data_IF_725154221015
#
_entry.id   IF_725154221015
#
_cell.length_a   1.000
_cell.length_b   1.000
_cell.length_c   1.000
_cell.angle_alpha   90.00
_cell.angle_beta   90.00
_cell.angle_gamma   90.00
#
_symmetry.space_group_name_H-M   'P 1'
#
loop_
_entity.id
_entity.type
_entity.pdbx_description
1 polymer ?
#
# COMPACT_ATOMS: atom_id res chain seq x y z
N UNK A 1 27.08 -28.74 14.25
CA UNK A 1 26.21 -28.52 15.19
C UNK A 1 24.16 -28.30 14.54
N UNK A 2 23.99 -29.58 14.31
CA UNK A 2 22.02 -29.72 14.73
C UNK A 2 22.11 -29.38 15.74
N UNK A 3 21.07 -28.21 16.21
CA UNK A 3 20.88 -27.47 17.14
C UNK A 3 20.50 -28.97 18.38
N UNK A 4 19.86 -29.79 17.38
CA UNK A 4 19.65 -31.36 17.96
C UNK A 4 20.75 -32.07 18.51
N UNK A 5 22.25 -32.14 18.09
CA UNK A 5 23.29 -33.02 18.10
C UNK A 5 24.16 -32.24 18.99
N UNK A 6 24.13 -32.15 20.38
CA UNK A 6 25.25 -31.74 21.27
C UNK A 6 26.71 -32.59 21.56
N UNK A 7 26.60 -32.60 21.07
CA UNK A 7 28.28 -33.50 20.89
C UNK A 7 29.77 -33.25 20.29
N UNK A 8 29.21 -32.19 18.84
CA UNK A 8 30.16 -31.57 18.46
C UNK A 8 31.16 -30.33 19.10
N UNK A 9 32.14 -30.42 19.32
CA UNK A 9 33.45 -29.09 19.60
C UNK A 9 33.60 -28.58 18.70
N UNK A 10 32.45 -28.23 17.31
CA UNK A 10 33.21 -27.63 16.38
C UNK A 10 32.19 -25.91 16.50
N UNK A 11 33.31 -25.26 16.11
CA UNK A 11 32.07 -23.95 15.78
C UNK A 11 31.27 -24.08 14.91
N UNK A 12 30.23 -23.43 15.38
CA UNK A 12 28.90 -23.42 14.86
C UNK A 12 29.33 -22.11 13.91
N UNK A 13 28.55 -22.60 12.30
CA UNK A 13 28.77 -20.95 11.57
C UNK A 13 27.79 -20.24 11.83
N UNK A 14 28.24 -18.70 11.67
CA UNK A 14 27.85 -17.48 11.72
C UNK A 14 27.65 -16.79 10.58
N UNK A 15 26.42 -16.12 10.64
CA UNK A 15 25.81 -15.08 9.18
C UNK A 15 27.06 -14.39 9.13
N UNK A 16 27.53 -14.29 8.07
CA UNK A 16 28.75 -13.83 7.14
C UNK A 16 30.21 -14.12 7.87
N UNK A 17 30.30 -15.43 7.84
CA UNK A 17 31.67 -16.47 7.69
C UNK A 17 32.18 -16.30 6.53
N UNK A 18 31.81 -15.97 5.34
CA UNK A 18 31.97 -15.75 4.21
C UNK A 18 31.06 -15.20 2.98
N UNK A 19 31.65 -14.58 2.26
CA UNK A 19 31.14 -13.05 1.53
C UNK A 19 29.97 -12.99 0.52
N UNK A 20 30.40 -13.82 -0.40
CA UNK A 20 28.89 -13.70 -1.01
C UNK A 20 29.14 -14.35 -2.66
N UNK A 21 28.20 -15.07 -3.66
CA UNK A 21 28.34 -15.34 -4.31
C UNK A 21 28.17 -14.27 -5.56
N UNK A 22 28.82 -14.25 -6.10
CA UNK A 22 28.39 -13.04 -7.24
C UNK A 22 28.46 -13.48 -8.74
N UNK A 23 27.32 -13.05 -9.52
CA UNK A 23 27.08 -13.67 -11.43
C UNK A 23 26.53 -11.70 -11.21
N UNK A 24 27.55 -12.09 -12.40
CA UNK A 24 27.58 -10.34 -13.27
C UNK A 24 27.42 -10.62 -14.62
N UNK A 25 26.69 -9.34 -15.62
CA UNK A 25 27.03 -9.40 -16.91
C UNK A 25 27.34 -10.32 -18.20
N UNK A 26 28.20 -11.11 -17.78
CA UNK A 26 28.34 -12.37 -19.10
C UNK A 26 28.33 -13.62 -18.27
N UNK A 27 27.65 -13.88 -17.40
CA UNK A 27 27.07 -15.21 -16.70
C UNK A 27 26.12 -15.76 -16.61
N UNK A 28 25.47 -15.61 -18.11
CA UNK A 28 24.07 -15.71 -18.75
C UNK A 28 23.59 -17.12 -18.24
N UNK A 29 24.72 -17.97 -18.25
CA UNK A 29 24.66 -19.26 -18.18
C UNK A 29 24.31 -20.22 -16.90
N UNK A 30 24.59 -19.02 -15.81
CA UNK A 30 24.18 -20.20 -14.28
C UNK A 30 23.03 -20.48 -14.32
N UNK A 31 22.40 -21.23 -13.48
CA UNK A 31 21.43 -21.55 -12.62
C UNK A 31 21.27 -22.48 -11.46
N UNK A 32 20.48 -22.20 -10.38
CA UNK A 32 20.62 -22.63 -9.17
C UNK A 32 19.27 -23.34 -8.94
N UNK A 33 19.31 -24.78 -9.04
CA UNK A 33 18.03 -25.53 -8.84
C UNK A 33 18.45 -26.04 -7.37
N UNK A 34 17.14 -26.70 -6.38
CA UNK A 34 17.69 -27.44 -5.20
C UNK A 34 19.12 -27.23 -4.52
N UNK A 35 19.63 -26.28 -4.47
CA UNK A 35 20.80 -25.31 -3.58
C UNK A 35 20.15 -24.88 -2.49
N UNK A 36 21.07 -25.01 -1.45
CA UNK A 36 21.05 -24.01 -0.18
C UNK A 36 22.29 -23.43 0.04
N UNK A 37 22.23 -21.94 0.54
CA UNK A 37 23.16 -21.11 0.80
C UNK A 37 22.69 -20.84 2.15
N UNK A 38 23.99 -20.47 3.00
CA UNK A 38 24.10 -20.30 3.83
C UNK A 38 24.96 -19.39 4.97
N UNK A 39 25.14 -18.82 5.87
CA UNK A 39 26.46 -18.39 7.03
C UNK A 39 27.00 -17.43 5.92
N UNK A 40 26.87 -16.97 4.60
CA UNK A 40 27.05 -16.22 4.03
C UNK A 40 26.86 -14.61 4.22
N UNK A 41 27.05 -13.96 3.12
CA UNK A 41 26.41 -12.05 3.08
C UNK A 41 27.49 -11.45 3.76
N UNK A 42 28.77 -11.32 4.47
CA UNK A 42 29.57 -10.90 4.85
C UNK A 42 29.50 -9.13 4.23
N UNK A 43 29.13 -8.36 5.20
CA UNK A 43 29.07 -6.91 4.91
C UNK A 43 30.82 -6.26 5.25
N UNK A 44 31.08 -5.76 3.88
CA UNK A 44 32.51 -4.86 3.87
C UNK A 44 32.58 -3.67 3.59
N UNK A 45 33.12 -2.59 4.30
CA UNK A 45 33.17 -1.09 4.01
C UNK A 45 34.12 -0.99 3.09
N UNK A 46 33.85 -0.47 1.50
CA UNK A 46 34.75 0.09 0.89
C UNK A 46 35.01 -0.33 -0.37
N UNK A 47 34.66 -1.08 -0.90
CA UNK A 47 34.18 -1.82 -2.47
C UNK A 47 32.87 -2.63 -2.80
N UNK A 48 32.00 -1.76 -3.11
CA UNK A 48 30.54 -2.55 -2.96
C UNK A 48 30.08 -2.79 -1.91
N UNK A 49 28.96 -2.22 -1.75
CA UNK A 49 28.24 -2.63 -0.17
C UNK A 49 27.83 -3.41 -0.27
N UNK A 50 28.21 -4.90 -0.97
CA UNK A 50 27.66 -6.40 -0.97
C UNK A 50 27.47 -7.44 0.32
N UNK A 51 25.96 -7.50 0.47
CA UNK A 51 25.79 -7.96 1.68
C UNK A 51 25.03 -9.20 1.42
N UNK A 52 24.96 -9.53 0.57
CA UNK A 52 23.80 -10.81 0.08
C UNK A 52 24.56 -12.41 0.41
N UNK A 53 23.73 -13.60 0.37
CA UNK A 53 24.16 -14.79 -0.18
C UNK A 53 24.54 -15.40 -1.65
N UNK A 54 23.91 -14.51 -1.96
CA UNK A 54 23.91 -14.56 -3.69
C UNK A 54 23.64 -13.22 -4.48
N UNK A 55 24.52 -12.58 -4.80
CA UNK A 55 24.56 -11.54 -5.69
C UNK A 55 24.32 -11.50 -6.98
N UNK A 56 23.08 -10.77 -7.58
CA UNK A 56 22.85 -11.46 -9.78
C UNK A 56 23.71 -9.57 -10.06
N UNK A 57 23.65 -8.96 -10.64
CA UNK A 57 24.27 -7.71 -11.29
C UNK A 57 24.14 -7.66 -12.68
N UNK A 58 22.94 -7.13 -13.79
CA UNK A 58 23.18 -6.98 -14.97
C UNK A 58 22.71 -8.43 -15.84
N UNK A 59 22.57 -9.58 -15.18
CA UNK A 59 22.15 -11.27 -15.33
C UNK A 59 20.83 -11.31 -15.20
N UNK A 60 20.55 -12.72 -16.26
CA UNK A 60 19.47 -12.68 -15.40
C UNK A 60 19.46 -14.59 -15.45
N UNK A 61 19.14 -15.02 -13.83
CA UNK A 61 19.96 -16.63 -13.01
C UNK A 61 18.10 -17.21 -13.00
N UNK A 62 18.00 -18.26 -13.89
CA UNK A 62 16.78 -18.96 -13.09
C UNK A 62 17.41 -19.73 -11.56
N UNK A 63 16.41 -19.71 -10.75
CA UNK A 63 16.79 -19.76 -8.93
C UNK A 63 15.51 -20.33 -8.89
N UNK A 64 15.69 -21.81 -8.04
CA UNK A 64 14.33 -22.58 -8.03
C UNK A 64 14.29 -24.41 -7.55
N UNK A 65 13.26 -24.25 -6.07
CA UNK A 65 13.62 -25.32 -5.12
C UNK A 65 15.06 -25.23 -4.27
N UNK A 66 15.31 -23.71 -4.27
CA UNK A 66 16.63 -22.91 -3.26
C UNK A 66 16.14 -22.45 -2.11
N UNK A 67 17.08 -22.97 -0.91
CA UNK A 67 17.06 -22.25 0.48
C UNK A 67 18.15 -20.98 0.64
N UNK A 68 18.10 -20.31 1.13
CA UNK A 68 18.57 -18.95 1.69
C UNK A 68 18.45 -18.49 3.02
N UNK A 69 19.27 -19.01 3.84
CA UNK A 69 19.23 -18.88 5.36
C UNK A 69 20.74 -18.19 5.99
N UNK A 70 19.97 -17.60 7.23
CA UNK A 70 21.43 -17.36 8.33
C UNK A 70 22.31 -15.96 7.31
N UNK A 71 22.02 -15.12 6.07
CA UNK A 71 22.72 -14.34 5.80
C UNK A 71 23.07 -13.15 6.73
N UNK A 72 23.86 -13.23 6.69
CA UNK A 72 24.45 -11.41 7.63
C UNK A 72 23.67 -10.25 7.13
N UNK A 73 23.35 -10.23 5.79
CA UNK A 73 22.57 -8.84 5.38
C UNK A 73 21.27 -9.52 4.53
N UNK A 74 21.61 -9.72 3.38
CA UNK A 74 20.58 -10.28 2.17
C UNK A 74 20.40 -11.55 2.04
N UNK A 75 19.04 -12.25 1.94
CA UNK A 75 19.24 -14.07 1.30
C UNK A 75 19.68 -13.99 -0.08
N UNK A 76 19.42 -12.87 -1.09
CA UNK A 76 19.54 -12.26 -2.25
C UNK A 76 19.35 -11.15 -2.64
N UNK A 77 20.39 -10.39 -3.74
CA UNK A 77 20.45 -9.05 -4.18
C UNK A 77 20.58 -9.50 -5.51
N UNK A 78 19.13 -8.32 -5.97
CA UNK A 78 19.07 -8.57 -7.41
C UNK A 78 19.13 -7.17 -8.23
N UNK A 79 19.91 -6.64 -8.75
CA UNK A 79 20.58 -5.24 -8.87
C UNK A 79 20.72 -5.68 -11.47
N UNK A 80 19.78 -4.77 -11.57
CA UNK A 80 19.19 -4.71 -12.84
C UNK A 80 19.28 -6.15 -13.55
N UNK A 81 18.43 -6.89 -12.73
CA UNK A 81 18.18 -8.47 -13.23
C UNK A 81 16.89 -9.13 -13.26
N UNK A 82 16.14 -9.34 -14.37
CA UNK A 82 15.10 -10.11 -14.83
C UNK A 82 15.44 -11.55 -14.50
N UNK A 83 16.07 -11.62 -13.55
CA UNK A 83 15.82 -13.21 -12.97
C UNK A 83 14.78 -13.79 -12.23
N UNK A 84 14.40 -15.53 -12.34
CA UNK A 84 12.91 -15.93 -11.73
C UNK A 84 13.70 -16.44 -10.53
N UNK A 85 12.90 -16.52 -9.50
CA UNK A 85 12.80 -17.14 -8.48
C UNK A 85 11.94 -17.52 -7.66
N UNK A 86 11.26 -19.12 -7.99
CA UNK A 86 9.96 -19.50 -7.78
C UNK A 86 10.45 -21.11 -6.90
N UNK A 87 9.50 -21.51 -6.27
CA UNK A 87 9.37 -22.42 -5.04
C UNK A 87 10.43 -22.67 -4.38
N UNK A 88 10.95 -21.68 -3.67
CA UNK A 88 12.32 -21.20 -2.57
C UNK A 88 11.64 -20.81 -1.33
N UNK A 89 12.81 -21.43 -0.41
CA UNK A 89 12.91 -20.60 1.05
C UNK A 89 13.83 -19.98 1.56
N UNK A 90 13.17 -18.83 1.94
CA UNK A 90 13.74 -17.75 2.41
C UNK A 90 13.68 -17.31 4.09
N UNK A 91 14.64 -17.62 5.00
CA UNK A 91 14.33 -18.23 6.32
C UNK A 91 15.64 -17.64 7.08
N UNK A 92 15.14 -16.90 8.32
CA UNK A 92 16.58 -16.82 9.04
C UNK A 92 17.48 -15.94 8.94
N UNK A 93 16.94 -14.50 7.47
CA UNK A 93 17.40 -14.11 7.08
C UNK A 93 17.16 -12.33 8.35
N UNK A 94 17.62 -12.55 9.23
CA UNK A 94 17.20 -11.80 10.32
C UNK A 94 18.51 -10.81 11.03
N UNK A 95 19.28 -10.83 10.96
CA UNK A 95 20.68 -10.52 11.22
C UNK A 95 20.67 -8.84 11.89
N UNK A 96 20.84 -8.32 12.90
CA UNK A 96 20.20 -7.18 14.06
C UNK A 96 21.11 -6.19 12.72
N UNK A 97 21.34 -6.20 11.48
CA UNK A 97 21.51 -5.09 10.97
C UNK A 97 20.26 -4.24 10.61
N UNK A 98 20.08 -3.45 10.42
CA UNK A 98 18.61 -2.52 9.95
C UNK A 98 18.07 -2.23 8.89
N UNK A 99 19.13 -3.63 7.63
CA UNK A 99 18.74 -3.81 6.32
C UNK A 99 18.09 -4.66 5.93
N UNK A 100 18.28 -5.49 6.54
CA UNK A 100 18.33 -7.45 6.81
C UNK A 100 17.35 -7.76 6.00
N UNK A 101 17.52 -8.77 4.98
CA UNK A 101 15.94 -8.97 4.05
C UNK A 101 16.14 -10.39 3.47
N UNK A 102 14.78 -10.91 3.09
CA UNK A 102 15.26 -12.12 2.33
C UNK A 102 15.66 -11.90 0.62
N UNK A 103 15.06 -10.84 0.14
CA UNK A 103 15.19 -10.81 -1.50
C UNK A 103 15.22 -9.21 -0.88
N UNK A 104 16.60 -8.70 -1.71
CA UNK A 104 16.57 -7.04 -2.02
C UNK A 104 16.97 -7.41 -3.60
N UNK A 105 15.38 -6.24 -4.03
CA UNK A 105 15.70 -6.04 -6.06
C UNK A 105 15.64 -4.47 -5.67
N UNK A 106 16.97 -3.83 -6.74
CA UNK A 106 17.09 -2.52 -7.35
C UNK A 106 16.78 -2.76 -8.81
N UNK A 107 15.91 -2.21 -9.63
CA UNK A 107 15.68 -2.07 -11.02
C UNK A 107 15.25 -3.53 -11.68
N UNK A 108 15.59 -3.71 -12.08
CA UNK A 108 15.21 -4.65 -13.26
C UNK A 108 13.41 -5.39 -13.39
N UNK A 109 13.36 -6.75 -13.76
CA UNK A 109 11.96 -7.02 -14.19
C UNK A 109 11.92 -8.58 -13.59
N UNK A 110 12.62 -8.79 -12.17
CA UNK A 110 12.45 -10.04 -11.92
C UNK A 110 11.19 -10.59 -11.58
N UNK A 111 10.66 -12.11 -11.72
CA UNK A 111 9.85 -12.99 -11.36
C UNK A 111 10.06 -13.67 -9.94
N UNK A 112 9.58 -12.90 -8.84
CA UNK A 112 9.57 -13.70 -7.53
C UNK A 112 8.18 -14.43 -7.20
N UNK A 113 8.12 -15.72 -7.41
CA UNK A 113 6.89 -16.41 -7.38
C UNK A 113 7.10 -17.91 -6.54
N UNK A 114 5.81 -17.89 -5.93
CA UNK A 114 5.64 -19.38 -5.10
C UNK A 114 6.63 -19.55 -4.12
N UNK A 115 7.29 -18.72 -3.46
CA UNK A 115 8.15 -18.51 -2.62
C UNK A 115 7.62 -18.76 -0.99
N UNK A 116 8.39 -19.06 -0.13
CA UNK A 116 8.18 -18.78 1.50
C UNK A 116 9.64 -17.78 1.83
N UNK A 117 8.63 -17.17 2.97
CA UNK A 117 9.63 -16.22 3.87
C UNK A 117 9.49 -16.57 5.26
N UNK A 118 10.32 -16.88 5.79
CA UNK A 118 10.04 -17.08 7.19
C UNK A 118 10.81 -16.48 8.51
N UNK A 119 10.50 -15.84 9.23
CA UNK A 119 11.95 -15.76 10.42
C UNK A 119 12.57 -14.57 9.80
N UNK A 120 12.32 -14.02 8.56
CA UNK A 120 13.44 -12.46 8.18
C UNK A 120 13.36 -11.56 8.75
N UNK A 121 14.46 -10.68 8.72
CA UNK A 121 13.61 -9.05 8.82
C UNK A 121 12.53 -8.16 8.14
N UNK A 122 13.23 -8.08 7.04
CA UNK A 122 12.09 -8.11 6.10
C UNK A 122 12.08 -9.40 5.08
N UNK A 123 10.76 -9.32 4.20
CA UNK A 123 11.17 -10.71 3.66
C UNK A 123 11.19 -10.19 1.95
N UNK A 124 10.82 -8.94 1.47
CA UNK A 124 11.26 -8.49 0.37
C UNK A 124 11.43 -6.61 0.46
N UNK A 125 12.67 -6.03 0.02
CA UNK A 125 12.48 -5.03 -0.62
C UNK A 125 12.70 -4.66 -2.08
N UNK A 126 11.56 -3.78 -2.34
CA UNK A 126 11.97 -3.63 -4.38
C UNK A 126 12.37 -2.17 -4.37
N UNK A 127 13.41 -1.38 -4.88
CA UNK A 127 13.90 -0.11 -5.51
C UNK A 127 13.19 -0.32 -7.08
N UNK A 128 12.82 1.03 -6.93
CA UNK A 128 13.04 0.84 -8.79
C UNK A 128 12.86 0.16 -10.09
N UNK A 129 12.12 -1.02 -9.83
CA UNK A 129 11.89 -2.23 -10.31
C UNK A 129 10.76 -2.62 -10.74
N UNK A 130 10.53 -3.35 -11.84
CA UNK A 130 9.63 -3.45 -12.73
C UNK A 130 8.73 -5.13 -11.91
N UNK A 131 8.57 -5.46 -11.13
CA UNK A 131 8.91 -6.94 -10.60
C UNK A 131 7.67 -7.60 -10.56
N UNK A 132 7.27 -9.14 -11.05
CA UNK A 132 6.47 -9.93 -10.89
C UNK A 132 6.29 -10.87 -9.20
N UNK A 133 5.54 -9.70 -9.07
CA UNK A 133 5.46 -10.53 -7.22
C UNK A 133 4.30 -11.30 -7.05
N UNK A 134 4.04 -13.01 -6.99
CA UNK A 134 2.74 -13.83 -7.19
C UNK A 134 3.03 -14.76 -5.85
N UNK A 135 1.61 -15.07 -5.66
CA UNK A 135 1.56 -16.46 -4.83
C UNK A 135 2.69 -16.33 -3.79
N UNK A 136 3.44 -15.54 -3.12
CA UNK A 136 4.39 -15.82 -2.21
C UNK A 136 4.07 -15.63 -0.77
N UNK A 137 4.30 -16.69 0.15
CA UNK A 137 3.81 -16.53 1.70
C UNK A 137 4.63 -15.97 2.52
N UNK A 138 4.58 -14.96 3.47
CA UNK A 138 5.04 -14.29 4.40
C UNK A 138 4.94 -14.42 6.05
N UNK A 139 5.30 -14.65 6.78
CA UNK A 139 5.02 -14.95 8.09
C UNK A 139 6.38 -14.80 8.98
N UNK A 140 6.16 -14.19 9.98
CA UNK A 140 6.83 -13.87 11.37
C UNK A 140 8.32 -13.02 10.54
N UNK A 141 8.31 -12.50 9.88
CA UNK A 141 9.43 -11.21 9.78
C UNK A 141 9.26 -9.94 10.85
N UNK A 142 10.39 -9.43 11.33
CA UNK A 142 10.46 -8.74 12.55
C UNK A 142 10.06 -7.73 11.87
N UNK A 143 9.94 -7.20 10.34
CA UNK A 143 9.45 -5.84 9.80
C UNK A 143 8.71 -6.19 8.71
N UNK A 144 8.37 -5.27 7.79
CA UNK A 144 6.89 -5.46 6.98
C UNK A 144 7.44 -6.76 5.94
N UNK A 145 6.02 -7.52 5.65
CA UNK A 145 6.30 -8.84 4.53
C UNK A 145 7.11 -8.15 3.18
N UNK A 146 6.60 -6.89 2.55
CA UNK A 146 7.13 -6.39 1.26
C UNK A 146 6.86 -4.94 1.64
N UNK A 147 8.33 -4.33 1.02
CA UNK A 147 8.32 -3.13 1.17
C UNK A 147 8.57 -2.81 -0.47
N UNK A 148 8.17 -1.88 -1.06
CA UNK A 148 7.90 -1.37 -2.82
C UNK A 148 8.28 0.05 -2.59
N UNK A 149 9.52 0.53 -3.13
CA UNK A 149 10.12 1.91 -3.51
C UNK A 149 10.24 2.42 -4.51
N UNK A 150 9.00 3.28 -5.47
CA UNK A 150 9.32 3.40 -6.43
C UNK A 150 9.69 2.57 -7.84
N UNK A 151 8.65 1.37 -7.31
CA UNK A 151 8.56 0.44 -8.22
C UNK A 151 7.04 0.36 -8.48
N UNK A 152 6.91 -0.83 -9.53
CA UNK A 152 5.55 -1.05 -10.52
C UNK A 152 5.89 -2.35 -10.94
N UNK A 153 4.57 -3.26 -11.20
CA UNK A 153 4.42 -4.65 -11.59
C UNK A 153 3.11 -5.45 -11.15
N UNK A 154 3.21 -6.60 -10.97
CA UNK A 154 1.94 -6.85 -11.17
C UNK A 154 2.16 -7.65 -9.91
N UNK A 155 1.35 -7.27 -8.45
CA UNK A 155 1.64 -7.95 -6.92
C UNK A 155 0.25 -8.38 -6.82
N UNK A 156 0.16 -10.12 -7.17
CA UNK A 156 -1.48 -10.52 -6.89
C UNK A 156 -1.07 -11.94 -5.95
N UNK A 157 -2.14 -12.47 -5.13
CA UNK A 157 -2.15 -13.33 -4.74
C UNK A 157 -0.58 -14.31 -3.68
N UNK A 158 -0.22 -12.63 -2.82
CA UNK A 158 0.62 -12.88 -1.81
C UNK A 158 -0.05 -12.86 -0.56
N UNK A 159 0.34 -13.53 0.89
CA UNK A 159 -0.49 -13.90 1.76
C UNK A 159 0.73 -13.40 2.61
N UNK A 160 0.24 -13.84 3.78
CA UNK A 160 0.93 -13.38 5.26
C UNK A 160 0.36 -13.29 6.36
N UNK A 161 1.24 -13.64 7.74
CA UNK A 161 0.70 -13.29 9.08
C UNK A 161 1.72 -13.34 9.75
N UNK A 162 1.45 -12.62 11.05
CA UNK A 162 2.95 -12.48 12.07
C UNK A 162 4.17 -11.45 11.51
N UNK A 163 3.82 -10.58 10.37
CA UNK A 163 4.70 -9.86 10.44
C UNK A 163 5.29 -9.06 10.76
N UNK A 164 6.04 -8.15 11.29
CA UNK A 164 5.48 -6.60 11.78
C UNK A 164 4.59 -5.89 11.13
N UNK A 165 4.71 -6.03 9.95
CA UNK A 165 3.41 -5.45 9.18
C UNK A 165 2.96 -6.72 7.97
N UNK A 166 1.72 -7.13 8.20
CA UNK A 166 1.18 -7.79 7.45
C UNK A 166 0.64 -7.32 6.09
N UNK A 167 1.65 -6.67 5.48
CA UNK A 167 0.98 -5.80 4.59
C UNK A 167 2.29 -5.58 3.47
N UNK A 168 1.74 -5.09 2.22
CA UNK A 168 2.30 -4.48 1.02
C UNK A 168 3.01 -3.22 1.29
N UNK A 169 4.08 -2.45 1.82
CA UNK A 169 4.05 -0.84 1.59
C UNK A 169 4.63 -0.39 0.71
N UNK A 170 3.88 0.95 0.09
CA UNK A 170 3.94 1.54 -0.98
C UNK A 170 5.20 2.82 -0.30
N UNK A 171 5.94 3.10 -0.78
CA UNK A 171 6.90 4.42 -0.91
C UNK A 171 6.95 4.98 -1.88
N UNK A 172 7.07 5.94 -2.08
CA UNK A 172 7.70 7.24 -3.56
C UNK A 172 6.46 7.27 -4.74
N UNK A 173 6.53 7.13 -5.55
CA UNK A 173 5.98 7.19 -7.33
C UNK A 173 5.25 5.88 -7.03
N UNK A 174 4.01 5.58 -7.03
CA UNK A 174 3.11 4.78 -7.12
C UNK A 174 2.77 4.66 -8.94
N UNK A 175 3.09 3.64 -9.60
CA UNK A 175 3.00 3.92 -11.28
C UNK A 175 4.45 4.45 -12.11
N UNK A 176 3.74 4.65 -13.41
CA UNK A 176 4.83 5.02 -14.67
C UNK A 176 4.36 6.02 -14.86
N UNK A 177 4.94 7.23 -15.08
CA UNK A 177 4.53 8.29 -16.09
C UNK A 177 4.57 7.88 -17.96
N UNK A 178 3.20 8.72 -17.73
CA UNK A 178 2.91 8.59 -19.05
C UNK A 178 2.29 6.93 -19.75
N UNK A 179 2.06 6.28 -18.41
CA UNK A 179 1.24 4.84 -18.28
C UNK A 179 0.50 4.41 -17.76
N UNK A 180 -0.12 3.29 -17.53
CA UNK A 180 -1.08 2.67 -16.89
C UNK A 180 -0.86 1.77 -15.61
N UNK A 181 -0.79 1.94 -14.57
CA UNK A 181 -0.13 0.71 -13.59
C UNK A 181 -1.63 0.13 -12.84
N UNK A 182 -1.87 -1.50 -12.78
CA UNK A 182 -2.53 -2.18 -12.57
C UNK A 182 -2.49 -2.63 -11.12
N UNK A 183 -2.90 -2.21 -9.58
CA UNK A 183 -3.04 -2.91 -8.93
C UNK A 183 -4.03 -4.15 -8.50
N UNK A 184 -3.32 -5.37 -8.07
CA UNK A 184 -4.46 -6.57 -7.97
C UNK A 184 -4.67 -6.78 -6.69
N UNK A 185 -5.88 -7.67 -6.40
CA UNK A 185 -5.96 -8.48 -5.09
C UNK A 185 -5.26 -9.06 -4.04
N UNK A 186 -4.89 -8.91 -3.24
CA UNK A 186 -3.66 -9.44 -2.22
C UNK A 186 -4.41 -9.63 -1.06
N UNK A 187 -3.88 -10.94 -0.44
CA UNK A 187 -4.75 -11.06 1.44
C UNK A 187 -3.83 -10.13 2.19
N UNK A 188 -2.83 -9.59 1.72
CA UNK A 188 -1.95 -8.81 2.15
C UNK A 188 -2.58 -7.39 1.68
N UNK A 189 -2.51 -6.72 2.72
CA UNK A 189 -3.17 -5.19 2.27
C UNK A 189 -2.44 -4.28 2.03
N UNK A 190 -2.47 -3.24 0.88
CA UNK A 190 -1.27 -2.39 0.57
C UNK A 190 -1.66 -1.07 1.43
N UNK A 191 0.09 -0.90 1.99
CA UNK A 191 0.09 -0.52 3.32
C UNK A 191 0.50 0.77 2.91
N UNK A 192 0.20 2.40 3.44
CA UNK A 192 0.75 3.64 3.27
C UNK A 192 1.21 4.11 4.81
N UNK A 193 2.13 4.02 5.03
CA UNK A 193 2.78 4.22 6.78
C UNK A 193 4.08 4.96 6.70
N UNK A 194 5.24 4.51 6.16
CA UNK A 194 6.73 5.25 6.35
C UNK A 194 6.52 6.29 5.01
N UNK A 195 7.92 7.02 5.18
CA UNK A 195 8.58 7.79 4.02
C UNK A 195 7.51 8.96 3.87
N UNK A 196 8.02 9.49 2.79
CA UNK A 196 7.51 10.19 1.62
C UNK A 196 5.61 9.45 1.34
N UNK A 197 4.43 10.52 1.83
CA UNK A 197 3.31 10.23 0.83
C UNK A 197 3.41 10.06 -0.24
N UNK A 198 3.20 8.42 -0.32
CA UNK A 198 3.02 7.65 -1.69
C UNK A 198 2.30 8.59 -2.47
N UNK A 199 2.96 8.96 -4.18
CA UNK A 199 2.15 8.95 -5.07
C UNK A 199 1.98 9.31 -6.41
N UNK A 200 1.09 8.96 -6.75
CA UNK A 200 0.99 8.83 -8.01
C UNK A 200 1.06 9.82 -9.25
N UNK A 201 2.13 9.45 -9.66
CA UNK A 201 2.53 10.83 -10.59
C UNK A 201 1.65 11.50 -11.50
N UNK A 202 1.82 12.75 -11.91
CA UNK A 202 1.04 13.83 -13.09
C UNK A 202 1.25 12.83 -14.74
N UNK A 203 0.28 13.00 -15.29
CA UNK A 203 0.09 11.85 -16.24
C UNK A 203 0.64 10.49 -16.77
N UNK A 204 -0.14 9.97 -15.01
CA UNK A 204 0.41 8.38 -14.80
C UNK A 204 -1.21 7.78 -14.58
N UNK A 205 -1.73 6.68 -15.16
CA UNK A 205 -2.69 5.89 -14.88
C UNK A 205 -2.69 4.67 -13.41
N UNK A 206 -3.06 4.99 -12.65
CA UNK A 206 -3.32 3.41 -11.46
C UNK A 206 -5.04 2.68 -11.39
N UNK A 207 -4.80 1.81 -11.59
CA UNK A 207 -6.42 1.06 -12.15
C UNK A 207 -6.04 0.46 -10.48
N UNK A 208 -7.18 -0.04 -9.72
CA UNK A 208 -7.27 -0.92 -8.59
C UNK A 208 -8.09 -1.75 -8.98
N UNK A 209 -7.72 -3.03 -8.59
CA UNK A 209 -8.81 -4.06 -9.45
C UNK A 209 -9.69 -4.68 -8.11
N UNK A 210 -11.02 -4.68 -8.04
CA UNK A 210 -11.53 -5.91 -6.71
C UNK A 210 -10.82 -6.49 -6.21
N UNK A 211 -11.21 -6.48 -4.80
CA UNK A 211 -10.39 -7.26 -3.86
C UNK A 211 -9.47 -6.44 -3.13
N UNK A 212 -8.96 -5.29 -4.09
CA UNK A 212 -7.72 -4.73 -3.31
C UNK A 212 -8.23 -3.69 -1.99
N UNK A 213 -7.41 -3.84 -0.92
CA UNK A 213 -7.49 -2.74 0.55
C UNK A 213 -6.25 -2.44 0.75
N UNK A 214 -6.88 -0.90 1.03
CA UNK A 214 -5.42 0.05 1.47
C UNK A 214 -5.51 0.56 2.96
N UNK A 215 -4.27 0.33 3.45
CA UNK A 215 -4.89 1.02 4.69
C UNK A 215 -3.45 2.18 5.11
N UNK A 216 -4.03 2.92 5.65
CA UNK A 216 -3.41 4.49 6.29
C UNK A 216 -2.85 4.31 7.43
N UNK A 217 -1.52 5.12 7.27
CA UNK A 217 -0.86 4.94 9.00
C UNK A 217 -0.93 6.54 9.13
N UNK A 218 -1.05 7.12 11.13
CA UNK A 218 -1.27 8.24 11.38
C UNK A 218 -0.70 9.11 10.40
N UNK A 219 -0.94 10.69 9.83
CA UNK A 219 -0.44 11.48 8.90
C UNK A 219 -0.14 11.04 7.87
N UNK A 220 -0.78 9.60 7.23
CA UNK A 220 -0.22 8.91 6.16
C UNK A 220 -1.40 9.13 4.84
N UNK A 221 -1.19 8.55 3.89
CA UNK A 221 -2.35 8.66 2.91
C UNK A 221 -1.85 8.35 1.55
N UNK A 222 -2.55 9.11 0.48
CA UNK A 222 -2.34 9.03 -1.11
C UNK A 222 -2.60 10.32 -1.32
N UNK A 223 -1.53 10.66 -2.36
CA UNK A 223 -1.52 12.16 -3.07
C UNK A 223 -1.61 11.45 -4.69
N UNK A 224 -2.39 12.19 -5.06
CA UNK A 224 -3.20 11.94 -6.56
C UNK A 224 -3.23 12.97 -7.24
N UNK A 225 -1.84 12.82 -8.23
CA UNK A 225 -1.87 13.95 -9.44
C UNK A 225 -1.86 13.82 -10.70
N UNK A 226 -1.85 12.51 -11.23
CA UNK A 226 -2.01 11.53 -12.07
C UNK A 226 -3.55 10.71 -11.65
N UNK A 227 -4.17 9.92 -12.42
CA UNK A 227 -5.29 9.42 -11.79
C UNK A 227 -5.35 7.85 -11.21
N UNK A 228 -6.23 8.59 -10.39
CA UNK A 228 -6.43 6.83 -9.65
C UNK A 228 -7.79 6.54 -9.50
N UNK A 229 -8.03 5.12 -10.55
CA UNK A 229 -9.34 4.25 -11.20
C UNK A 229 -9.51 3.67 -10.10
N UNK A 230 -10.33 3.52 -9.67
CA UNK A 230 -11.31 1.96 -8.67
C UNK A 230 -12.08 1.18 -9.84
N UNK A 231 -11.95 0.05 -9.95
CA UNK A 231 -12.82 -0.65 -10.88
C UNK A 231 -13.56 -1.85 -10.13
N UNK A 232 -14.29 -1.09 -9.24
CA UNK A 232 -15.30 -2.42 -8.20
C UNK A 232 -16.48 -1.70 -9.08
N UNK A 233 -17.72 -2.49 -8.56
CA UNK A 233 -18.69 -2.80 -9.47
C UNK A 233 -19.63 -2.49 -8.12
N UNK A 234 -19.47 -3.02 -7.10
CA UNK A 234 -20.49 -2.80 -5.60
C UNK A 234 -19.73 -1.97 -4.37
N UNK A 235 -20.08 -1.04 -3.84
CA UNK A 235 -19.43 -0.62 -2.89
C UNK A 235 -18.79 -1.97 -1.40
N UNK A 236 -17.60 -1.22 -1.38
CA UNK A 236 -16.93 -2.53 -1.22
C UNK A 236 -16.18 -3.44 -1.72
N UNK A 237 -15.96 -3.03 -2.53
CA UNK A 237 -14.74 -4.19 -3.76
C UNK A 237 -13.66 -4.09 -3.45
N UNK A 238 -13.20 -2.24 -2.83
CA UNK A 238 -12.08 -1.74 -3.23
C UNK A 238 -12.36 -1.29 -2.03
N UNK A 239 -11.45 -1.53 -0.80
CA UNK A 239 -11.48 -0.38 0.40
C UNK A 239 -10.45 0.05 0.64
N UNK A 240 -10.69 1.42 0.90
CA UNK A 240 -9.54 2.33 1.42
C UNK A 240 -10.03 2.83 3.30
N UNK A 241 -8.72 2.22 4.50
CA UNK A 241 -9.37 2.25 5.27
C UNK A 241 -8.04 2.75 6.43
N UNK A 242 -7.82 3.06 7.80
CA UNK A 242 -6.72 2.52 8.33
C UNK A 242 -5.82 1.50 9.08
N UNK A 243 -5.11 1.52 9.48
CA UNK A 243 -3.86 0.33 9.91
C UNK A 243 -5.06 -0.65 11.05
N UNK A 244 -5.59 -0.31 11.85
CA UNK A 244 -6.29 -0.39 12.91
C UNK A 244 -8.08 -1.23 12.55
N UNK A 245 -7.95 -0.69 11.92
CA UNK A 245 -9.05 -1.71 10.71
C UNK A 245 -9.09 -3.17 10.74
N UNK A 246 -9.27 -3.61 11.47
CA UNK A 246 -8.93 -5.39 11.59
C UNK A 246 -10.28 -6.08 11.32
N UNK A 247 -11.53 -5.54 11.03
CA UNK A 247 -12.75 -5.85 10.35
C UNK A 247 -12.68 -5.93 8.76
N UNK A 248 -11.17 -5.65 8.13
CA UNK A 248 -11.03 -5.44 6.90
C UNK A 248 -9.27 -5.95 6.28
N UNK A 249 -9.13 -6.70 6.02
CA UNK A 249 -8.01 -7.70 5.73
C UNK A 249 -7.19 -7.63 7.38
N UNK A 250 -7.95 -8.00 8.22
CA UNK A 250 -7.24 -8.35 9.16
C UNK A 250 -6.32 -7.91 9.89
N UNK A 251 -5.64 -8.02 11.50
CA UNK A 251 -4.67 -7.56 11.80
C UNK A 251 -3.45 -7.29 11.55
N UNK A 252 -3.30 -6.01 10.54
CA UNK A 252 -2.18 -5.62 10.16
C UNK A 252 -0.65 -5.12 10.05
N UNK A 253 -1.25 -4.25 11.19
CA UNK A 253 -0.21 -3.71 11.98
C UNK A 253 0.46 -4.27 13.05
N UNK A 254 0.10 -5.70 13.60
CA UNK A 254 0.21 -7.06 14.44
C UNK A 254 0.10 -5.89 15.93
N UNK A 255 -1.23 -5.45 16.31
CA UNK A 255 -1.16 -4.92 17.34
C UNK A 255 -2.02 -5.53 18.31
N UNK A 256 -2.94 -6.85 17.65
CA UNK A 256 -3.83 -7.43 18.48
C UNK A 256 -5.60 -7.16 17.76
N UNK A 257 -6.31 -7.00 18.77
CA UNK A 257 -7.51 -6.80 18.12
C UNK A 257 -7.82 -5.17 18.43
N UNK A 258 -7.90 -4.53 17.23
CA UNK A 258 -8.01 -3.07 17.29
C UNK A 258 -9.37 -2.60 16.58
N UNK A 259 -9.24 -1.32 16.46
CA UNK A 259 -10.87 -0.78 15.37
C UNK A 259 -10.26 0.52 14.98
N UNK A 260 -10.98 0.69 13.73
CA UNK A 260 -10.50 2.44 13.06
C UNK A 260 -11.29 3.22 13.83
N UNK A 261 -10.71 4.43 13.52
CA UNK A 261 -11.07 5.74 14.41
C UNK A 261 -10.60 6.73 13.30
N UNK A 262 -12.23 7.57 13.29
CA UNK A 262 -12.03 8.85 12.52
C UNK A 262 -10.84 9.66 12.80
N UNK A 263 -10.03 9.94 11.52
CA UNK A 263 -9.13 10.64 11.52
C UNK A 263 -7.82 9.63 11.93
N UNK A 264 -8.14 8.73 12.04
CA UNK A 264 -6.78 7.90 12.57
C UNK A 264 -5.04 8.08 10.71
N UNK A 265 -5.82 7.96 10.01
CA UNK A 265 -5.42 8.45 8.88
C UNK A 265 -5.52 9.61 8.23
N UNK A 266 -4.22 10.49 6.90
CA UNK A 266 -4.76 11.51 6.36
C UNK A 266 -6.39 11.08 5.10
N UNK A 267 -6.37 9.77 4.28
CA UNK A 267 -7.36 9.98 3.20
C UNK A 267 -6.33 10.04 2.09
N UNK A 268 -7.17 10.27 1.00
CA UNK A 268 -6.96 10.10 -0.09
C UNK A 268 -6.94 11.60 -0.56
N UNK A 269 -5.64 12.14 -1.26
CA UNK A 269 -5.83 13.85 -1.89
C UNK A 269 -5.13 13.48 -2.81
N UNK A 270 -6.40 14.05 -3.80
CA UNK A 270 -6.30 13.88 -5.33
C UNK A 270 -5.96 16.16 -5.61
N UNK A 271 -5.01 16.30 -6.03
CA UNK A 271 -4.33 17.66 -6.36
C UNK A 271 -3.81 17.62 -7.37
N UNK A 272 -4.83 18.08 -8.33
CA UNK A 272 -4.59 18.61 -9.76
C UNK A 272 -5.19 17.82 -10.44
N UNK A 273 -5.23 16.59 -9.86
CA UNK A 273 -5.41 15.19 -10.54
C UNK A 273 -6.61 14.51 -10.60
N UNK A 274 -7.02 13.51 -10.85
CA UNK A 274 -8.27 12.80 -11.08
C UNK A 274 -8.48 11.57 -10.24
N UNK A 275 -9.68 11.02 -10.09
CA UNK A 275 -10.06 10.19 -9.32
C UNK A 275 -11.32 9.93 -10.05
N UNK A 276 -11.74 8.49 -10.72
CA UNK A 276 -12.50 8.31 -11.16
C UNK A 276 -12.98 6.79 -11.56
N UNK A 277 -13.95 6.32 -10.90
CA UNK A 277 -14.48 4.82 -10.83
C UNK A 277 -15.49 4.72 -10.11
N UNK A 278 -15.17 3.29 -9.90
CA UNK A 278 -16.82 2.64 -8.93
C UNK A 278 -16.42 1.65 -8.05
N UNK A 279 -17.16 1.37 -7.28
CA UNK A 279 -17.05 0.13 -6.24
C UNK A 279 -16.11 0.38 -5.36
N UNK A 280 -16.19 1.31 -4.56
CA UNK A 280 -15.04 1.89 -3.59
C UNK A 280 -15.76 2.09 -2.50
N UNK A 281 -15.18 1.92 -1.36
CA UNK A 281 -15.48 2.17 0.22
C UNK A 281 -14.13 2.98 0.65
N UNK A 282 -14.46 3.96 1.14
CA UNK A 282 -13.86 5.04 2.20
C UNK A 282 -13.68 5.07 3.73
N UNK A 283 -12.98 4.52 4.92
CA UNK A 283 -13.25 4.73 6.09
C UNK A 283 -12.13 5.25 6.95
N UNK A 284 -12.57 5.88 7.92
CA UNK A 284 -11.54 6.50 8.99
C UNK A 284 -10.74 7.75 9.00
N UNK A 285 -10.66 8.22 7.35
CA UNK A 285 -10.11 9.15 6.88
C UNK A 285 -10.02 10.47 6.99
N UNK A 286 -9.22 11.43 7.14
CA UNK A 286 -9.44 12.52 6.90
C UNK A 286 -8.47 14.00 7.49
N UNK A 287 -7.48 13.55 8.46
CA UNK A 287 -6.56 13.44 9.64
C UNK A 287 -5.42 14.59 8.26
N UNK A 288 -5.51 15.08 7.24
CA UNK A 288 -4.26 15.41 6.14
C UNK A 288 -3.73 16.45 7.07
N UNK A 289 -2.06 16.35 6.88
CA UNK A 289 -1.23 17.42 7.31
C UNK A 289 -1.63 18.68 6.67
N UNK A 290 -2.14 19.20 7.70
CA UNK A 290 -2.29 20.85 7.48
C UNK A 290 -3.45 21.07 8.62
N UNK A 291 -3.08 22.34 9.12
CA UNK A 291 -3.95 22.83 9.73
C UNK A 291 -5.21 23.20 9.58
N UNK A 292 -6.67 23.59 10.33
CA UNK A 292 -8.06 24.41 9.91
C UNK A 292 -9.24 23.02 8.99
N UNK A 293 -9.56 23.46 7.87
CA UNK A 293 -10.85 22.90 7.42
C UNK A 293 -10.71 21.80 6.31
N UNK A 294 -9.66 22.01 5.77
CA UNK A 294 -8.67 20.90 4.64
C UNK A 294 -8.89 19.60 5.07
N UNK A 295 -9.69 18.86 5.43
CA UNK A 295 -10.09 17.32 5.75
C UNK A 295 -11.24 16.91 5.40
N UNK A 296 -10.82 15.78 4.94
CA UNK A 296 -11.73 14.65 4.09
C UNK A 296 -10.94 13.15 3.77
N UNK A 297 -12.01 12.03 4.36
CA UNK A 297 -11.40 10.72 3.65
C UNK A 297 -11.21 10.85 1.92
N UNK A 298 -11.85 11.82 1.15
CA UNK A 298 -11.13 11.96 0.35
C UNK A 298 -10.89 13.86 -0.23
N UNK A 299 -9.79 14.23 -0.22
CA UNK A 299 -10.21 15.63 -0.37
C UNK A 299 -9.57 15.78 -1.98
N UNK A 300 -10.30 16.47 -2.45
CA UNK A 300 -10.13 17.00 -4.00
C UNK A 300 -9.95 18.76 -3.98
N UNK A 301 -8.93 19.00 -4.47
CA UNK A 301 -8.36 20.43 -5.33
C UNK A 301 -7.70 20.53 -6.12
N UNK A 302 -8.38 21.31 -6.87
CA UNK A 302 -8.07 21.64 -8.38
C UNK A 302 -8.18 20.75 -9.40
N UNK A 303 -8.97 19.71 -9.09
CA UNK A 303 -9.09 18.35 -9.45
C UNK A 303 -10.38 18.40 -9.74
N UNK A 304 -10.77 16.63 -10.42
CA UNK A 304 -11.66 16.03 -10.15
C UNK A 304 -11.87 14.27 -10.07
N UNK A 305 -13.37 14.41 -9.40
CA UNK A 305 -13.75 13.02 -8.71
C UNK A 305 -14.88 12.80 -9.31
N UNK A 306 -15.07 11.36 -9.64
CA UNK A 306 -16.31 10.84 -10.54
C UNK A 306 -16.42 9.53 -10.10
N UNK A 307 -17.54 9.58 -9.29
CA UNK A 307 -17.54 8.41 -8.04
C UNK A 307 -19.11 7.49 -8.80
N UNK A 308 -18.71 6.48 -8.85
CA UNK A 308 -20.34 5.69 -8.68
C UNK A 308 -20.14 4.57 -7.66
N UNK A 309 -21.42 4.40 -7.38
CA UNK A 309 -21.60 2.71 -6.14
C UNK A 309 -20.38 2.93 -4.90
N UNK A 310 -20.18 4.09 -4.11
CA UNK A 310 -19.49 4.55 -3.38
C UNK A 310 -19.87 4.50 -2.45
N UNK A 311 -18.94 4.24 -1.21
CA UNK A 311 -19.69 4.47 0.66
C UNK A 311 -18.18 4.91 0.54
N UNK A 312 -18.94 6.10 1.84
CA UNK A 312 -18.28 6.97 2.49
C UNK A 312 -19.01 6.69 3.82
N UNK A 313 -17.62 6.36 4.93
CA UNK A 313 -18.10 6.01 6.15
C UNK A 313 -17.58 6.19 7.55
N UNK A 314 -17.49 7.08 8.27
CA UNK A 314 -16.88 7.87 9.95
C UNK A 314 -15.95 8.09 9.38
N UNK A 315 -15.59 8.80 8.26
CA UNK A 315 -14.55 9.73 7.82
C UNK A 315 -14.49 11.16 9.02
N UNK A 316 -13.41 11.27 9.23
CA UNK A 316 -12.81 13.10 9.92
C UNK A 316 -13.51 14.33 9.46
N UNK A 317 -14.39 15.28 9.67
CA UNK A 317 -14.67 16.79 9.23
C UNK A 317 -15.52 16.22 8.05
N UNK A 318 -15.13 15.36 6.88
CA UNK A 318 -15.65 15.21 5.56
C UNK A 318 -15.37 13.46 4.92
N UNK A 319 -16.68 13.22 4.53
CA UNK A 319 -16.20 11.97 3.43
C UNK A 319 -15.22 11.89 2.74
N UNK A 320 -16.06 13.17 1.84
CA UNK A 320 -15.78 13.90 0.81
C UNK A 320 -15.56 15.52 0.99
N UNK A 321 -14.52 15.71 0.45
CA UNK A 321 -14.33 17.48 0.31
C UNK A 321 -13.77 17.92 -1.02
N UNK A 322 -14.91 18.75 -1.54
CA UNK A 322 -14.56 19.61 -2.91
C UNK A 322 -13.71 20.98 -2.67
N UNK A 323 -12.67 21.24 -3.32
CA UNK A 323 -12.73 23.07 -3.26
C UNK A 323 -11.74 23.20 -4.79
N UNK A 324 -12.66 24.15 -5.61
CA UNK A 324 -11.87 23.95 -6.90
C UNK A 324 -11.74 23.01 -7.86
N UNK A 325 -12.97 21.94 -7.91
CA UNK A 325 -13.03 20.74 -8.43
C UNK A 325 -14.19 20.17 -8.85
N UNK A 326 -14.34 20.15 -9.89
CA UNK A 326 -15.64 19.29 -10.38
C UNK A 326 -15.92 17.97 -10.31
N UNK A 327 -17.05 17.63 -10.16
CA UNK A 327 -17.34 16.12 -9.22
C UNK A 327 -18.71 15.86 -10.02
N UNK A 328 -18.98 14.51 -10.61
CA UNK A 328 -19.88 13.82 -10.16
C UNK A 328 -20.43 12.57 -9.63
N UNK A 329 -21.35 12.45 -8.48
CA UNK A 329 -21.45 11.33 -8.23
C UNK A 329 -23.11 10.68 -7.97
N UNK A 330 -22.93 9.32 -8.18
CA UNK A 330 -23.67 8.51 -8.21
C UNK A 330 -24.22 7.22 -7.76
N UNK A 331 -25.05 6.61 -7.16
CA UNK A 331 -25.40 5.78 -6.30
C UNK A 331 -24.43 5.71 -5.00
N UNK A 332 -24.05 6.81 -4.63
CA UNK A 332 -23.40 6.82 -3.16
C UNK A 332 -24.11 6.66 -2.23
N UNK A 333 -23.21 6.53 -0.46
CA UNK A 333 -23.92 6.17 0.15
C UNK A 333 -23.08 7.38 1.21
N UNK A 334 -23.33 8.04 2.09
CA UNK A 334 -22.62 8.81 2.99
C UNK A 334 -23.03 8.96 4.37
N UNK A 335 -22.24 7.70 5.04
CA UNK A 335 -22.86 7.40 6.47
C UNK A 335 -22.29 7.56 7.81
N UNK A 336 -22.85 8.23 8.57
CA UNK A 336 -22.02 8.35 10.24
C UNK A 336 -20.83 9.24 10.34
N UNK A 337 -21.04 10.33 9.48
CA UNK A 337 -19.81 11.59 9.44
C UNK A 337 -20.45 12.00 10.85
N UNK A 338 -20.03 11.90 12.05
CA UNK A 338 -20.29 12.06 13.40
C UNK A 338 -18.84 12.36 14.32
N UNK A 339 -17.84 12.53 13.47
CA UNK A 339 -16.67 12.96 14.92
C UNK A 339 -16.51 13.89 15.74
N UNK A 340 -16.35 14.01 16.54
CA UNK A 340 -15.91 15.26 16.88
C UNK A 340 -15.33 16.34 16.91
N UNK A 341 -15.24 17.68 16.80
CA UNK A 341 -13.66 18.55 16.31
C UNK A 341 -14.62 19.75 16.59
N UNK A 342 -13.17 20.95 16.44
CA UNK A 342 -13.56 22.00 16.24
C UNK A 342 -14.26 22.72 15.55
N UNK A 343 -14.81 21.91 14.30
CA UNK A 343 -15.20 22.25 12.84
C UNK A 343 -16.66 21.29 13.20
N UNK A 344 -17.63 21.49 12.42
CA UNK A 344 -18.73 20.69 12.88
C UNK A 344 -18.40 19.70 11.42
N UNK A 345 -18.47 18.69 11.83
CA UNK A 345 -18.71 17.69 10.83
C UNK A 345 -19.35 17.54 9.47
N UNK A 346 -19.47 17.11 8.44
CA UNK A 346 -20.59 17.13 7.58
C UNK A 346 -19.85 16.04 6.50
N UNK A 347 -20.84 15.20 5.72
CA UNK A 347 -20.48 13.78 4.85
C UNK A 347 -20.16 14.88 3.91
N UNK A 348 -20.16 15.56 3.22
CA UNK A 348 -20.12 16.21 1.67
C UNK A 348 -19.95 17.60 1.82
N UNK A 349 -18.61 18.17 2.13
CA UNK A 349 -17.83 19.62 1.99
C UNK A 349 -17.55 19.57 0.60
N UNK A 350 -18.68 21.03 -0.27
CA UNK A 350 -18.75 21.78 -1.48
C UNK A 350 -18.29 22.92 -1.44
N UNK A 351 -16.71 23.48 -1.30
CA UNK A 351 -16.09 24.74 -1.38
C UNK A 351 -16.00 25.49 -2.71
N UNK A 352 -15.47 26.42 -2.39
CA UNK A 352 -14.63 27.72 -3.34
C UNK A 352 -14.93 27.17 -4.69
N UNK A 353 -15.96 27.69 -5.23
CA UNK A 353 -16.09 27.17 -6.71
C UNK A 353 -16.57 26.52 -7.37
N UNK A 354 -16.81 25.28 -6.22
CA UNK A 354 -16.41 23.94 -6.77
C UNK A 354 -18.49 23.37 -7.67
N UNK A 355 -18.21 22.61 -9.02
CA UNK A 355 -19.03 22.21 -9.37
C UNK A 355 -19.12 20.66 -9.30
N UNK A 356 -20.95 20.49 -8.92
CA UNK A 356 -21.18 19.27 -8.46
C UNK A 356 -22.38 18.57 -9.01
N UNK A 357 -22.33 17.65 -9.38
CA UNK A 357 -23.70 16.73 -9.43
C UNK A 357 -24.07 15.24 -9.04
N UNK A 358 -25.03 15.44 -8.21
CA UNK A 358 -25.34 14.59 -7.63
C UNK A 358 -26.57 13.40 -7.94
N UNK A 359 -26.50 12.49 -8.45
CA UNK A 359 -27.94 11.62 -8.69
C UNK A 359 -27.33 10.21 -7.65
N UNK A 360 -28.98 9.96 -7.09
CA UNK A 360 -29.43 8.96 -6.36
C UNK A 360 -28.28 8.52 -5.35
N UNK A 361 -27.98 9.54 -4.62
CA UNK A 361 -27.05 9.60 -3.42
C UNK A 361 -27.56 9.88 -2.02
N UNK A 362 -27.11 8.49 -1.14
CA UNK A 362 -28.04 8.84 0.20
C UNK A 362 -27.12 8.96 1.40
N UNK A 363 -27.43 10.15 1.82
CA UNK A 363 -26.74 10.75 3.63
C UNK A 363 -27.74 10.15 4.37
N UNK A 364 -26.93 9.25 5.16
CA UNK A 364 -27.63 8.51 6.47
C UNK A 364 -27.05 8.56 7.92
N UNK A 365 -27.88 9.03 8.40
CA UNK A 365 -27.00 9.02 9.86
C UNK A 365 -25.78 10.41 10.52
N UNK A 366 -26.09 11.20 9.61
CA UNK A 366 -24.35 11.87 9.47
C UNK A 366 -25.02 13.33 10.69
N UNK A 367 -24.03 13.60 11.37
CA UNK A 367 -24.49 15.45 11.94
C UNK A 367 -24.44 16.59 11.20
N UNK A 368 -23.81 16.45 9.59
CA UNK A 368 -24.57 17.17 8.58
C UNK A 368 -24.57 16.68 7.33
N UNK A 369 -25.30 16.48 6.40
CA UNK A 369 -25.45 15.54 5.15
C UNK A 369 -24.52 16.29 4.46
N UNK A 370 -24.52 17.78 3.96
CA UNK A 370 -24.16 18.62 3.20
C UNK A 370 -23.76 20.16 3.69
N UNK A 371 -22.50 20.40 3.42
CA UNK A 371 -21.85 21.94 4.05
C UNK A 371 -21.66 22.67 2.39
N UNK A 372 -21.66 23.58 2.46
CA UNK A 372 -21.15 24.53 1.09
C UNK A 372 -21.15 26.13 1.79
N UNK A 373 -19.90 26.87 0.91
CA UNK A 373 -19.35 27.84 1.70
C UNK A 373 -20.50 29.23 0.94
N UNK A 374 -21.61 28.71 0.23
CA UNK A 374 -22.39 29.46 -0.76
C UNK A 374 -21.77 30.17 -2.00
N UNK A 375 -20.40 29.80 -2.38
CA UNK A 375 -20.09 29.84 -3.74
C UNK A 375 -20.15 28.50 -4.83
N UNK A 376 -20.28 27.49 -4.62
CA UNK A 376 -20.24 26.08 -5.11
C UNK A 376 -21.70 26.09 -6.13
N UNK A 377 -21.70 25.74 -7.33
CA UNK A 377 -22.48 25.11 -8.04
C UNK A 377 -23.00 24.03 -7.81
N UNK A 378 -24.47 23.22 -7.43
CA UNK A 378 -24.79 21.82 -6.99
C UNK A 378 -26.05 21.48 -7.70
N UNK A 379 -25.88 20.71 -8.82
CA UNK A 379 -27.35 20.32 -9.14
C UNK A 379 -27.38 18.52 -8.83
N UNK A 380 -28.77 18.36 -8.40
CA UNK A 380 -28.62 17.06 -7.83
C UNK A 380 -29.98 16.42 -8.16
N UNK A 381 -30.40 14.93 -8.17
CA UNK A 381 -31.72 14.44 -8.69
C UNK A 381 -31.12 13.08 -7.71
N UNK A 382 -32.55 12.78 -6.99
CA UNK A 382 -33.03 11.04 -6.56
C UNK A 382 -31.82 11.11 -5.04
N UNK A 383 -31.77 12.22 -4.16
CA UNK A 383 -31.34 12.48 -3.21
C UNK A 383 -32.55 11.85 -1.88
N UNK A 384 -31.72 11.29 -0.74
CA UNK A 384 -32.37 10.66 0.20
C UNK A 384 -31.44 11.00 1.23
N UNK A 385 -32.45 11.66 1.99
CA UNK A 385 -31.68 11.96 3.53
C UNK A 385 -32.35 11.17 4.59
N UNK A 386 -31.81 10.37 5.73
CA UNK A 386 -32.32 9.81 6.76
C UNK A 386 -31.76 9.54 7.76
N UNK A 387 -32.16 10.12 8.81
CA UNK A 387 -31.44 9.88 10.44
C UNK A 387 -30.25 11.17 10.64
N UNK A 388 -30.20 12.34 9.61
CA UNK A 388 -29.39 13.07 9.65
C UNK A 388 -29.51 14.27 10.81
N UNK A 389 -29.06 14.98 11.17
CA UNK A 389 -29.28 16.13 12.54
C UNK A 389 -29.38 17.27 11.16
N UNK A 390 -28.71 17.40 10.51
CA UNK A 390 -28.62 17.98 9.45
C UNK A 390 -28.95 17.97 8.27
N UNK A 391 -29.57 18.69 7.27
CA UNK A 391 -29.67 18.40 5.79
C UNK A 391 -28.38 19.24 5.12
N UNK A 392 -28.44 20.07 5.18
CA UNK A 392 -27.57 20.93 4.62
C UNK A 392 -26.99 22.73 5.95
N UNK A 393 -26.10 23.03 5.08
CA UNK A 393 -25.74 24.28 5.59
C UNK A 393 -24.65 25.19 3.99
N UNK A 394 -25.40 25.98 4.17
CA UNK A 394 -26.62 26.52 4.52
C UNK A 394 -27.72 25.60 4.41
N UNK A 395 -29.33 26.03 5.18
CA UNK A 395 -30.46 25.22 5.00
C UNK A 395 -30.83 25.23 3.91
N UNK A 396 -31.55 24.48 3.52
CA UNK A 396 -32.11 24.27 2.24
C UNK A 396 -31.78 24.61 0.58
N UNK A 397 -30.91 24.18 0.59
CA UNK A 397 -29.87 23.93 -0.77
C UNK A 397 -30.04 23.48 -1.68
N UNK A 398 -30.68 22.10 -1.36
CA UNK A 398 -31.73 21.27 -2.43
C UNK A 398 -33.07 21.06 -2.17
#
# INVERSE_FOLDING_TARGET
CNSADASSTASCPAAGDWENIQISGTASSSSFSHTTFRYGGRWFTGINDLGSLLYIEDATVPISHAVFEYSQRYGVELVNSDSTIVQSIFRNNNYSDTQAAGIVIERGAPTVSENAFTDNRYGIRMSSSATTLTNNTFSSSTQEAVVISNSHGMYSGNVGSNNGVNGILLEGTIGVAGATTTLYANSLAYVLTSGSIPTIPASSTVVILPGAVFKGGSGKGLRVLGTLKPAGVLAGDIVFTVMEDDTVAGDTNNDGASAGTPGAWSGIYVDGGRMEGSGFSVYYGGNFLGGGDDKGGIRVERGYLNADNALFENNYRYGLRLSRATSTITHTTFRRHNAPGVYSAAALGVLAYSVLELHDVTFTDNALAVYTDGTASTTSFGLIFSGNTATSSPADIF
#
